data_IF_263342007947
#
_entry.id   IF_263342007947
#
_cell.length_a   1.000
_cell.length_b   1.000
_cell.length_c   1.000
_cell.angle_alpha   90.00
_cell.angle_beta   90.00
_cell.angle_gamma   90.00
#
_symmetry.space_group_name_H-M   'P 1'
#
loop_
_entity.id
_entity.type
_entity.pdbx_description
1 polymer ?
#
# COMPACT_ATOMS: atom_id res chain seq x y z
N UNK A 1 -18.66 14.10 2.34
CA UNK A 1 -17.88 14.80 1.26
C UNK A 1 -18.13 15.81 0.52
N UNK A 2 -19.01 16.06 0.95
CA UNK A 2 -19.60 17.21 0.23
C UNK A 2 -19.29 18.46 -0.10
N UNK A 3 -18.81 19.04 -1.11
CA UNK A 3 -18.23 20.21 -1.85
C UNK A 3 -16.69 20.01 -1.73
N UNK A 4 -15.95 18.79 -2.04
CA UNK A 4 -14.63 18.59 -2.03
C UNK A 4 -13.58 19.07 -0.71
N UNK A 5 -12.46 18.98 -1.05
CA UNK A 5 -11.48 19.52 -0.25
C UNK A 5 -11.31 20.68 0.40
N UNK A 6 -12.16 22.02 -0.74
CA UNK A 6 -11.95 22.80 0.25
C UNK A 6 -13.15 23.27 1.77
N UNK A 7 -14.14 22.02 1.11
CA UNK A 7 -15.54 21.90 2.69
C UNK A 7 -15.03 21.21 3.35
N UNK A 8 -14.72 20.37 2.94
CA UNK A 8 -13.66 19.29 4.11
C UNK A 8 -13.32 20.21 4.98
N UNK A 9 -11.64 21.03 4.37
CA UNK A 9 -10.84 21.56 5.12
C UNK A 9 -11.41 22.96 6.28
N UNK A 10 -12.65 23.40 5.75
CA UNK A 10 -13.10 24.35 6.36
C UNK A 10 -14.28 23.94 7.53
N UNK A 11 -14.44 22.35 7.66
CA UNK A 11 -14.86 21.68 8.48
C UNK A 11 -13.75 20.84 9.68
N UNK A 12 -12.96 20.65 9.03
CA UNK A 12 -12.12 20.16 10.03
C UNK A 12 -11.11 21.53 11.06
N UNK A 13 -11.46 22.81 10.50
CA UNK A 13 -10.79 23.70 11.21
C UNK A 13 -11.61 24.08 12.36
N UNK A 14 -13.02 23.48 12.28
CA UNK A 14 -14.22 23.98 13.20
C UNK A 14 -13.84 22.58 14.54
N UNK A 15 -13.69 23.30 15.82
CA UNK A 15 -13.67 22.23 17.07
C UNK A 15 -14.55 21.47 17.36
N UNK A 16 -15.83 21.90 16.96
CA UNK A 16 -17.11 21.08 17.01
C UNK A 16 -17.20 19.95 16.22
N UNK A 17 -16.97 20.01 15.05
CA UNK A 17 -16.61 19.15 13.74
C UNK A 17 -15.44 18.05 14.43
N UNK A 18 -14.14 18.27 14.96
CA UNK A 18 -13.70 17.51 15.35
C UNK A 18 -13.83 16.60 16.38
N UNK A 19 -14.43 17.32 17.49
CA UNK A 19 -14.79 16.95 18.83
C UNK A 19 -15.81 15.17 17.80
N UNK A 20 -16.88 15.97 16.93
CA UNK A 20 -18.15 14.95 16.50
C UNK A 20 -17.04 13.68 15.84
N UNK A 21 -16.05 13.79 14.74
CA UNK A 21 -15.19 13.11 14.39
C UNK A 21 -14.37 12.14 15.51
N UNK A 22 -14.23 12.53 16.69
CA UNK A 22 -13.37 12.36 17.54
C UNK A 22 -14.37 10.68 18.38
N UNK A 23 -15.69 10.98 18.48
CA UNK A 23 -16.94 10.26 18.79
C UNK A 23 -17.26 9.31 17.94
N UNK A 24 -17.05 9.50 16.43
CA UNK A 24 -17.32 8.52 15.21
C UNK A 24 -16.01 8.19 15.14
N UNK A 25 -15.02 8.10 15.43
CA UNK A 25 -13.72 7.25 15.42
C UNK A 25 -13.83 6.75 16.34
N UNK A 26 -14.48 6.57 17.78
CA UNK A 26 -14.22 5.84 18.96
C UNK A 26 -15.03 4.83 18.56
N UNK A 27 -15.87 4.45 18.24
CA UNK A 27 -16.67 3.30 17.79
C UNK A 27 -16.88 2.73 16.27
N UNK A 28 -17.43 1.14 16.62
CA UNK A 28 -17.15 0.66 15.63
C UNK A 28 -18.50 1.21 14.48
N UNK A 29 -18.07 1.20 12.88
CA UNK A 29 -19.65 1.94 12.32
C UNK A 29 -20.28 0.94 11.06
N UNK A 30 -21.18 0.63 11.44
CA UNK A 30 -21.94 0.06 10.07
C UNK A 30 -22.09 0.48 9.07
N UNK A 31 -21.65 2.20 8.95
CA UNK A 31 -21.88 2.73 7.57
C UNK A 31 -20.96 2.95 6.77
N UNK A 32 -19.59 2.73 7.57
CA UNK A 32 -18.00 2.86 6.75
C UNK A 32 -17.25 2.17 7.45
N UNK A 33 -16.57 1.90 6.68
CA UNK A 33 -14.89 1.13 7.31
C UNK A 33 -14.19 1.99 8.27
N UNK A 34 -14.30 1.86 9.45
CA UNK A 34 -13.46 2.99 10.71
C UNK A 34 -12.44 2.25 10.91
N UNK A 35 -11.09 2.51 9.94
CA UNK A 35 -9.91 2.13 9.55
C UNK A 35 -9.29 2.43 11.46
N UNK A 36 -9.43 4.01 11.81
CA UNK A 36 -8.71 4.27 12.93
C UNK A 36 -9.34 3.24 14.10
N UNK A 37 -10.65 2.98 14.35
CA UNK A 37 -10.97 2.20 15.14
C UNK A 37 -10.21 0.35 15.11
N UNK A 38 -10.24 0.03 13.98
CA UNK A 38 -10.25 -1.02 13.24
C UNK A 38 -8.26 -1.33 13.72
N UNK A 39 -7.45 0.02 13.61
CA UNK A 39 -6.62 -0.62 13.54
C UNK A 39 -5.34 0.34 14.45
N UNK A 40 -5.89 1.41 15.03
CA UNK A 40 -5.41 2.42 15.61
C UNK A 40 -4.28 3.65 14.79
N UNK A 41 -4.39 4.88 15.23
CA UNK A 41 -4.08 6.01 14.91
C UNK A 41 -2.08 5.18 14.85
N UNK A 42 -1.84 4.59 15.51
CA UNK A 42 0.04 3.82 15.35
C UNK A 42 0.10 3.08 14.13
N UNK A 43 -0.88 2.73 12.93
CA UNK A 43 -1.11 1.97 12.51
C UNK A 43 -1.34 2.39 10.91
N UNK A 44 -1.74 3.62 11.05
CA UNK A 44 -1.79 4.95 9.79
C UNK A 44 -0.47 5.92 9.97
N UNK A 45 0.30 6.04 8.43
CA UNK A 45 1.84 6.62 8.67
C UNK A 45 1.58 7.25 6.92
N UNK A 46 1.88 8.60 7.55
CA UNK A 46 1.70 9.67 6.63
C UNK A 46 2.47 9.64 5.60
N UNK A 47 2.77 9.50 4.39
CA UNK A 47 4.02 9.36 3.45
C UNK A 47 3.92 10.21 2.29
N UNK A 48 3.18 11.92 2.01
CA UNK A 48 3.63 12.64 1.79
C UNK A 48 3.19 13.76 2.21
N UNK A 49 3.58 14.74 2.38
CA UNK A 49 3.35 16.12 2.58
C UNK A 49 3.88 17.12 1.81
N UNK A 50 2.78 18.14 1.44
CA UNK A 50 3.10 19.42 0.46
C UNK A 50 3.96 20.67 1.29
N UNK A 51 3.53 21.14 2.10
CA UNK A 51 4.06 22.09 2.89
C UNK A 51 5.36 21.76 3.82
N UNK A 52 6.48 22.76 3.06
CA UNK A 52 7.36 22.85 3.76
C UNK A 52 7.58 22.14 5.52
N UNK A 53 6.82 23.11 6.45
CA UNK A 53 6.75 22.68 7.86
C UNK A 53 6.47 21.24 8.21
N UNK A 54 5.69 20.59 7.52
CA UNK A 54 5.37 19.33 7.88
C UNK A 54 6.59 18.36 7.21
N UNK A 55 7.01 18.36 6.46
CA UNK A 55 8.13 17.64 5.60
C UNK A 55 8.89 16.44 6.73
N UNK A 56 9.21 17.24 7.81
CA UNK A 56 10.04 16.68 9.24
C UNK A 56 9.08 15.12 9.36
N UNK A 57 7.73 15.18 9.12
CA UNK A 57 6.48 14.39 9.91
C UNK A 57 6.65 13.00 8.71
N UNK A 58 7.39 13.08 7.51
CA UNK A 58 7.36 12.09 6.50
C UNK A 58 7.23 10.64 6.89
N UNK A 59 7.03 9.37 7.07
CA UNK A 59 7.18 8.31 7.20
C UNK A 59 6.83 7.92 8.79
N UNK A 60 6.25 9.21 9.94
CA UNK A 60 6.08 8.81 10.90
C UNK A 60 4.19 8.52 10.80
N UNK A 61 3.66 8.14 11.68
CA UNK A 61 2.30 7.53 12.03
C UNK A 61 1.80 8.56 12.24
N UNK A 62 0.32 8.67 12.63
CA UNK A 62 -0.64 9.66 13.40
C UNK A 62 -0.53 9.72 14.54
N UNK A 63 -0.05 8.92 15.21
CA UNK A 63 -0.19 8.86 16.99
C UNK A 63 1.30 9.41 16.92
N UNK A 64 2.40 9.41 16.60
CA UNK A 64 4.03 9.78 16.93
C UNK A 64 3.71 11.42 16.42
N UNK A 65 3.17 11.84 15.28
CA UNK A 65 2.84 13.01 14.94
C UNK A 65 2.07 13.61 15.73
N UNK A 66 1.17 13.19 16.29
CA UNK A 66 0.29 13.99 17.63
C UNK A 66 1.21 14.03 18.89
N UNK A 67 2.15 13.10 18.84
CA UNK A 67 3.07 12.95 20.60
C UNK A 67 3.83 14.28 20.24
N UNK A 68 4.34 14.14 18.93
CA UNK A 68 5.35 15.35 18.88
C UNK A 68 4.99 16.80 18.92
N UNK A 69 3.40 16.76 18.71
CA UNK A 69 2.71 17.71 18.66
C UNK A 69 2.07 18.26 20.08
N UNK A 70 2.34 17.37 20.80
CA UNK A 70 1.38 17.41 22.17
C UNK A 70 -0.19 17.48 22.06
N UNK A 71 -0.82 16.96 20.74
CA UNK A 71 -2.15 16.98 20.42
C UNK A 71 -2.70 15.51 20.87
N UNK A 72 -3.94 15.65 20.49
CA UNK A 72 -4.74 14.39 20.42
C UNK A 72 -4.75 13.74 19.25
N UNK A 73 -4.74 12.31 18.75
CA UNK A 73 -4.27 12.06 17.31
C UNK A 73 -5.42 12.57 16.44
N UNK A 74 -6.52 12.41 16.90
CA UNK A 74 -7.98 12.79 15.98
C UNK A 74 -7.69 14.36 15.73
N UNK A 75 -7.18 14.97 16.42
CA UNK A 75 -7.26 16.64 16.37
C UNK A 75 -6.07 16.74 15.45
N UNK A 76 -4.51 16.03 15.71
CA UNK A 76 -3.66 15.93 14.97
C UNK A 76 -4.22 15.69 13.51
N UNK A 77 -4.83 14.39 12.93
CA UNK A 77 -5.19 14.20 11.67
C UNK A 77 -5.95 15.33 11.25
N UNK A 78 -6.90 15.94 11.66
CA UNK A 78 -7.85 16.78 11.16
C UNK A 78 -6.96 18.33 11.15
N UNK A 79 -5.73 18.70 11.77
CA UNK A 79 -5.13 19.40 11.49
C UNK A 79 -4.59 19.20 10.16
N UNK A 80 -3.62 18.10 10.18
CA UNK A 80 -2.73 17.81 9.30
C UNK A 80 -3.46 17.91 7.54
N UNK A 81 -4.78 17.14 7.58
CA UNK A 81 -5.80 17.72 6.35
C UNK A 81 -6.02 18.62 5.52
N UNK A 82 -6.28 20.06 7.33
CA UNK A 82 -6.54 20.95 6.91
C UNK A 82 -5.75 21.92 6.92
N UNK A 83 -4.08 21.88 6.93
CA UNK A 83 -3.13 22.57 6.81
C UNK A 83 -2.55 22.23 5.11
N UNK A 84 -2.47 20.41 4.53
CA UNK A 84 -2.43 20.46 3.74
C UNK A 84 -3.13 20.01 2.25
N UNK A 85 -4.29 20.67 2.55
CA UNK A 85 -6.07 21.05 1.61
C UNK A 85 -5.95 19.47 1.47
N UNK A 86 -6.02 17.99 1.78
CA UNK A 86 -6.30 17.36 2.12
C UNK A 86 -5.01 16.36 0.89
N UNK A 87 -4.02 17.18 0.69
CA UNK A 87 -3.19 16.92 0.08
C UNK A 87 -1.94 15.51 0.42
N UNK A 88 -2.84 14.72 1.52
CA UNK A 88 -1.32 13.98 2.23
C UNK A 88 -2.22 12.45 1.61
N UNK A 89 -0.90 12.12 1.51
CA UNK A 89 -1.21 10.42 1.06
C UNK A 89 -0.74 9.48 2.72
N UNK A 90 -1.42 8.46 2.74
CA UNK A 90 -0.43 7.65 3.62
C UNK A 90 0.01 5.93 3.06
N UNK A 91 -0.06 5.21 4.43
CA UNK A 91 0.01 3.52 4.33
C UNK A 91 -0.42 3.16 5.43
N UNK A 92 -1.19 2.13 5.31
CA UNK A 92 -2.28 1.83 6.49
C UNK A 92 -1.64 0.06 6.73
N UNK A 93 -1.57 -0.30 7.75
CA UNK A 93 -1.03 -1.55 8.14
C UNK A 93 -2.26 -2.18 8.72
N UNK A 94 -2.79 -2.52 7.72
CA UNK A 94 -4.18 -3.47 7.90
C UNK A 94 -3.88 -4.84 7.83
N UNK A 95 -3.14 -5.40 7.11
CA UNK A 95 -3.22 -6.75 6.64
C UNK A 95 -2.17 -7.23 7.63
N UNK A 96 -2.92 -8.76 8.14
CA UNK A 96 -1.55 -9.59 8.71
C UNK A 96 -1.16 -10.63 7.75
N UNK A 97 0.29 -10.92 8.40
CA UNK A 97 0.86 -12.00 7.60
C UNK A 97 0.20 -13.42 7.37
N UNK A 98 -0.52 -14.03 7.85
CA UNK A 98 -1.90 -14.78 7.96
C UNK A 98 -2.44 -14.75 6.92
N UNK A 99 -2.97 -13.20 6.86
CA UNK A 99 -4.42 -13.58 5.84
C UNK A 99 -3.73 -13.24 4.52
N UNK A 100 -2.57 -12.58 4.47
CA UNK A 100 -1.56 -12.36 3.29
C UNK A 100 -1.48 -14.24 2.75
N UNK A 101 -0.77 -15.03 4.02
CA UNK A 101 -0.58 -16.43 3.58
C UNK A 101 -1.65 -17.13 2.93
N UNK A 102 -3.02 -16.97 3.61
CA UNK A 102 -4.54 -17.35 3.69
C UNK A 102 -4.87 -17.28 2.00
N UNK A 103 -4.76 -15.76 1.50
CA UNK A 103 -5.12 -15.52 0.25
C UNK A 103 -4.27 -15.60 -1.09
N UNK A 104 -3.14 -15.94 -0.19
CA UNK A 104 -2.23 -16.34 -1.31
C UNK A 104 -2.43 -17.57 -2.10
N UNK A 105 -2.59 -18.69 -0.80
CA UNK A 105 -2.93 -20.25 -0.96
C UNK A 105 -4.34 -20.18 -1.59
N UNK A 106 -5.36 -19.58 -1.87
CA UNK A 106 -6.82 -19.42 -2.59
C UNK A 106 -6.57 -19.81 -3.51
N UNK A 107 -7.03 -20.65 -4.28
CA UNK A 107 -6.84 -21.17 -5.72
C UNK A 107 -6.86 -20.12 -6.81
N UNK A 108 -8.23 -18.95 -6.27
CA UNK A 108 -8.61 -18.09 -6.69
C UNK A 108 -7.83 -16.78 -7.17
N UNK A 109 -7.46 -16.48 -6.27
CA UNK A 109 -6.65 -15.24 -6.33
C UNK A 109 -5.85 -14.71 -7.25
N UNK A 110 -5.45 -13.65 -7.11
CA UNK A 110 -4.30 -12.94 -8.59
C UNK A 110 -3.52 -12.06 -7.48
N UNK A 111 -2.07 -12.32 -8.18
CA UNK A 111 -1.20 -11.39 -7.09
C UNK A 111 -1.06 -10.26 -7.99
N UNK A 112 -1.78 -8.98 -7.84
CA UNK A 112 -1.23 -7.33 -8.10
C UNK A 112 0.05 -7.03 -7.82
N UNK A 113 0.16 -5.87 -8.57
CA UNK A 113 1.11 -4.57 -7.48
C UNK A 113 0.39 -3.96 -6.61
N UNK A 114 -0.60 -3.19 -7.41
CA UNK A 114 -1.82 -2.30 -6.55
C UNK A 114 -0.66 -0.75 -7.05
N UNK A 115 0.04 -0.76 -7.23
CA UNK A 115 1.33 0.11 -7.61
C UNK A 115 0.41 1.62 -8.23
N UNK A 116 0.59 2.62 -7.27
CA UNK A 116 0.60 4.46 -8.04
C UNK A 116 1.84 5.03 -7.42
N UNK A 117 2.14 5.29 -8.55
CA UNK A 117 3.20 6.45 -8.64
C UNK A 117 2.98 7.93 -8.07
N UNK A 118 2.63 8.03 -6.77
CA UNK A 118 2.71 10.06 -6.45
C UNK A 118 3.13 11.03 -7.02
N UNK A 119 2.34 11.81 -6.56
CA UNK A 119 3.09 12.97 -7.25
C UNK A 119 3.88 13.59 -6.67
N UNK A 120 5.09 12.78 -5.84
CA UNK A 120 5.69 13.86 -4.71
C UNK A 120 5.33 12.83 -3.33
N UNK A 121 6.95 12.82 -2.88
CA UNK A 121 6.62 12.16 -1.50
C UNK A 121 7.19 10.43 -1.51
N UNK A 122 7.07 9.97 -0.41
CA UNK A 122 7.66 8.58 -0.46
C UNK A 122 6.63 7.71 -0.88
N UNK A 123 6.91 7.05 -2.13
CA UNK A 123 6.13 5.62 -2.52
C UNK A 123 6.23 4.48 -2.19
N UNK A 124 5.20 4.03 -1.95
CA UNK A 124 4.78 2.39 -1.08
C UNK A 124 5.60 1.84 -1.45
N UNK A 125 6.71 0.73 -1.03
CA UNK A 125 7.66 -0.75 -1.61
C UNK A 125 6.94 -1.24 -3.05
N UNK A 126 5.35 -1.38 -2.72
CA UNK A 126 5.46 -1.87 -3.80
C UNK A 126 5.40 -1.93 -5.31
N UNK A 127 5.41 -0.30 -5.94
CA UNK A 127 5.70 -0.18 -6.81
C UNK A 127 7.40 -0.66 -6.96
N UNK A 128 8.05 -0.76 -6.59
CA UNK A 128 9.53 -1.68 -6.83
C UNK A 128 9.48 -2.96 -6.49
N UNK A 129 9.07 -3.93 -5.82
CA UNK A 129 9.63 -5.13 -5.06
C UNK A 129 8.09 -5.98 -5.23
N UNK A 130 7.10 -5.42 -5.83
CA UNK A 130 5.53 -6.22 -5.43
C UNK A 130 5.89 -7.76 -5.73
N UNK A 131 6.02 -8.20 -7.14
CA UNK A 131 6.34 -9.36 -7.81
C UNK A 131 7.41 -10.08 -6.98
N UNK A 132 8.47 -9.57 -7.33
CA UNK A 132 10.23 -10.08 -6.98
C UNK A 132 9.96 -10.49 -5.48
N UNK A 133 8.87 -9.80 -4.70
CA UNK A 133 8.85 -10.29 -3.15
C UNK A 133 8.06 -11.19 -3.22
N UNK A 134 7.07 -11.54 -3.61
CA UNK A 134 6.08 -13.17 -3.83
C UNK A 134 6.95 -13.64 -3.75
N UNK A 135 7.73 -14.04 -4.74
CA UNK A 135 8.86 -15.02 -5.46
C UNK A 135 9.90 -15.14 -3.97
N UNK A 136 10.30 -14.29 -3.11
CA UNK A 136 11.52 -14.69 -2.31
C UNK A 136 10.63 -14.77 -1.16
N UNK A 137 9.90 -14.17 -0.81
CA UNK A 137 9.10 -14.33 0.87
C UNK A 137 8.32 -15.80 0.72
N UNK A 138 7.33 -15.69 -0.18
CA UNK A 138 6.28 -17.38 -0.07
C UNK A 138 6.52 -18.06 -1.15
N UNK A 139 7.77 -18.08 -1.75
CA UNK A 139 8.31 -19.23 -2.47
C UNK A 139 9.72 -19.82 -2.27
N UNK A 140 10.43 -18.83 -1.97
CA UNK A 140 11.54 -19.35 -1.63
C UNK A 140 12.30 -19.36 -0.15
N UNK A 141 11.83 -18.58 0.68
CA UNK A 141 12.05 -18.01 2.26
C UNK A 141 10.71 -19.06 3.28
N UNK A 142 9.43 -19.05 2.60
CA UNK A 142 8.45 -19.37 3.12
C UNK A 142 7.85 -20.27 1.99
N UNK A 143 7.75 -21.48 2.25
CA UNK A 143 6.91 -22.45 0.62
C UNK A 143 5.31 -22.26 0.51
N UNK A 144 4.81 -21.27 0.72
CA UNK A 144 3.73 -20.87 0.53
C UNK A 144 2.79 -21.55 -0.42
N UNK A 145 4.04 -20.84 -0.98
CA UNK A 145 3.42 -21.20 -2.69
C UNK A 145 4.44 -21.97 -3.93
N UNK A 146 3.91 -22.82 -4.64
CA UNK A 146 5.47 -23.41 -5.54
C UNK A 146 5.84 -22.29 -6.70
N UNK A 147 6.82 -22.64 -7.20
CA UNK A 147 7.74 -21.65 -8.07
C UNK A 147 6.18 -21.44 -9.18
N UNK A 148 5.67 -22.42 -10.20
CA UNK A 148 4.62 -22.67 -10.92
C UNK A 148 3.22 -21.97 -10.38
N UNK A 149 2.82 -22.32 -9.42
CA UNK A 149 1.63 -21.48 -8.76
C UNK A 149 1.60 -19.80 -8.59
N UNK A 150 3.13 -19.31 -7.48
CA UNK A 150 3.12 -18.09 -8.13
C UNK A 150 2.97 -17.20 -9.25
N UNK A 151 3.99 -17.60 -10.33
CA UNK A 151 4.49 -17.21 -11.70
C UNK A 151 2.80 -17.49 -12.34
N UNK A 152 1.52 -18.64 -12.04
CA UNK A 152 0.66 -18.85 -12.99
C UNK A 152 -0.19 -17.03 -12.30
N UNK A 153 -0.48 -17.05 -10.67
CA UNK A 153 -1.00 -15.87 -10.39
C UNK A 153 -0.81 -14.91 -10.96
N UNK A 154 0.51 -14.57 -11.39
CA UNK A 154 0.77 -12.97 -11.77
C UNK A 154 0.84 -13.02 -13.23
N UNK A 155 0.63 -14.77 -14.11
CA UNK A 155 0.59 -14.00 -15.60
C UNK A 155 -0.68 -14.57 -16.12
N UNK A 156 -0.68 -16.31 -16.30
CA UNK A 156 -1.53 -16.76 -17.18
C UNK A 156 -3.04 -16.54 -15.95
N UNK A 157 -3.21 -16.38 -15.17
CA UNK A 157 -4.52 -16.47 -14.27
C UNK A 157 -4.84 -15.38 -14.26
N UNK A 158 -4.45 -13.66 -14.11
CA UNK A 158 -5.11 -12.75 -14.99
C UNK A 158 -5.13 -11.84 -16.00
N UNK A 159 -3.91 -13.01 -17.26
CA UNK A 159 -4.38 -12.93 -18.39
C UNK A 159 -5.90 -13.60 -18.45
N UNK A 160 -6.05 -14.45 -18.35
CA UNK A 160 -7.30 -15.12 -18.23
C UNK A 160 -8.86 -14.42 -17.63
N UNK A 161 -8.72 -13.71 -16.65
CA UNK A 161 -9.67 -13.29 -16.08
C UNK A 161 -10.11 -11.94 -16.64
N UNK A 162 -8.62 -11.32 -17.49
CA UNK A 162 -8.92 -9.95 -18.18
C UNK A 162 -8.85 -10.51 -19.28
N UNK A 163 -9.18 -11.38 -20.01
CA UNK A 163 -9.73 -12.29 -21.01
C UNK A 163 -8.54 -11.80 -22.27
N UNK A 164 -7.23 -11.22 -21.88
CA UNK A 164 -6.20 -10.62 -22.50
C UNK A 164 -5.55 -12.24 -23.41
N UNK A 165 -5.64 -11.87 -24.85
CA UNK A 165 -5.01 -12.71 -26.01
C UNK A 165 -3.70 -12.79 -25.86
N UNK A 166 -3.70 -14.05 -26.43
CA UNK A 166 -1.71 -14.25 -26.60
C UNK A 166 -0.65 -13.81 -25.16
N UNK A 167 -1.42 -13.54 -24.27
CA UNK A 167 -0.28 -13.40 -22.91
C UNK A 167 -0.26 -14.34 -21.72
N UNK A 168 0.99 -14.11 -20.72
CA UNK A 168 0.60 -14.57 -19.90
C UNK A 168 0.92 -16.30 -19.75
N UNK A 169 1.64 -17.25 -20.47
CA UNK A 169 2.18 -18.19 -21.40
C UNK A 169 3.30 -17.96 -22.00
N UNK A 170 4.64 -19.06 -21.93
CA UNK A 170 5.22 -19.28 -22.69
C UNK A 170 4.80 -20.19 -23.98
N UNK A 171 4.30 -20.22 -24.97
CA UNK A 171 3.39 -20.74 -26.11
C UNK A 171 3.75 -20.19 -27.38
N UNK A 172 3.73 -21.26 -28.50
CA UNK A 172 3.91 -20.84 -29.75
C UNK A 172 2.79 -19.54 -30.08
N UNK A 173 2.70 -18.92 -30.52
CA UNK A 173 1.85 -17.84 -31.19
C UNK A 173 1.42 -16.68 -30.11
N UNK A 174 2.07 -16.95 -28.81
CA UNK A 174 2.35 -15.88 -27.79
C UNK A 174 3.04 -14.74 -27.98
N UNK A 175 2.57 -13.35 -27.49
CA UNK A 175 3.58 -12.63 -26.92
C UNK A 175 4.69 -13.06 -26.14
N UNK A 176 6.08 -12.06 -26.19
CA UNK A 176 7.22 -13.14 -25.78
C UNK A 176 7.58 -11.87 -24.59
N UNK A 177 6.36 -11.56 -23.98
CA UNK A 177 6.93 -11.01 -22.56
C UNK A 177 7.64 -12.20 -21.90
N UNK A 178 9.03 -11.76 -21.93
CA UNK A 178 9.47 -13.33 -20.86
C UNK A 178 10.41 -12.71 -19.79
N UNK A 179 10.41 -12.85 -18.58
CA UNK A 179 11.35 -12.88 -17.72
C UNK A 179 12.63 -14.01 -17.68
N UNK A 180 13.83 -14.06 -17.47
CA UNK A 180 14.93 -14.70 -17.26
C UNK A 180 15.42 -14.72 -16.09
N UNK A 181 15.70 -15.53 -15.16
CA UNK A 181 16.45 -15.68 -13.66
C UNK A 181 16.54 -16.78 -12.79
N UNK A 182 17.23 -16.78 -12.22
CA UNK A 182 17.50 -17.62 -11.19
C UNK A 182 17.20 -17.43 -9.48
N UNK A 183 15.76 -18.03 -9.12
CA UNK A 183 15.33 -18.01 -7.74
C UNK A 183 16.20 -17.69 -6.93
N UNK A 184 17.22 -18.13 -6.71
CA UNK A 184 18.14 -17.76 -5.86
C UNK A 184 19.28 -16.72 -5.50
N UNK A 185 19.58 -15.84 -7.18
CA UNK A 185 19.58 -14.52 -6.78
C UNK A 185 18.77 -13.49 -6.45
N UNK A 186 17.51 -13.52 -6.74
CA UNK A 186 16.24 -12.43 -6.52
C UNK A 186 16.44 -11.74 -5.15
N UNK A 187 16.62 -10.13 -5.32
CA UNK A 187 16.71 -9.88 -4.34
C UNK A 187 15.50 -8.30 -4.69
N UNK A 188 15.42 -8.05 -3.46
CA UNK A 188 13.60 -7.39 -3.41
C UNK A 188 13.79 -6.37 -1.96
N UNK A 189 14.57 -5.67 -1.72
CA UNK A 189 15.29 -4.37 -0.97
C UNK A 189 14.51 -3.52 -0.40
N UNK A 190 13.48 -3.33 -1.23
CA UNK A 190 12.04 -2.24 -1.07
C UNK A 190 11.62 -2.63 0.21
N UNK A 191 11.84 -1.17 0.92
CA UNK A 191 11.41 -1.34 2.52
C UNK A 191 10.46 0.32 2.67
N UNK A 192 10.04 -0.24 3.36
CA UNK A 192 8.63 1.24 4.12
C UNK A 192 9.98 2.78 4.44
N UNK A 193 10.64 2.44 4.60
CA UNK A 193 11.97 3.69 5.10
C UNK A 193 12.86 3.76 3.51
N UNK A 194 13.10 2.59 3.11
CA UNK A 194 13.77 2.96 1.54
C UNK A 194 12.95 2.31 0.62
N UNK A 195 12.02 2.88 -0.23
CA UNK A 195 10.87 1.76 -0.88
C UNK A 195 11.64 2.38 -2.42
N UNK A 196 11.96 3.10 -2.81
CA UNK A 196 12.20 2.75 -4.11
C UNK A 196 13.83 2.57 -4.67
N UNK A 197 13.98 0.96 -4.13
CA UNK A 197 14.92 0.19 -4.67
C UNK A 197 14.46 -0.68 -5.67
N UNK A 198 14.70 -0.73 -6.92
CA UNK A 198 14.48 -1.60 -7.57
C UNK A 198 15.13 -2.87 -7.22
N UNK A 199 13.96 -4.47 -7.89
CA UNK A 199 14.64 -5.52 -7.28
C UNK A 199 15.82 -5.91 -8.58
N UNK A 200 16.43 -6.76 -8.18
CA UNK A 200 17.74 -7.37 -8.75
C UNK A 200 17.50 -8.43 -9.02
N UNK A 201 18.87 -9.34 -9.85
CA UNK A 201 18.82 -10.92 -9.96
C UNK A 201 18.02 -11.46 -11.47
N UNK A 202 17.65 -10.55 -12.27
CA UNK A 202 16.99 -10.90 -13.56
C UNK A 202 18.12 -11.04 -14.68
N UNK A 203 18.09 -11.79 -15.18
CA UNK A 203 19.21 -12.03 -16.00
C UNK A 203 19.05 -11.02 -17.44
N UNK A 204 17.50 -11.53 -17.47
CA UNK A 204 17.16 -10.66 -19.02
C UNK A 204 15.16 -10.55 -18.55
N UNK A 205 14.79 -9.10 -19.56
CA UNK A 205 13.79 -9.24 -19.17
C UNK A 205 13.37 -8.85 -21.11
N UNK A 206 12.16 -9.29 -21.60
CA UNK A 206 11.80 -9.43 -22.75
C UNK A 206 10.84 -8.47 -23.45
#
# INVERSE_FOLDING_TARGET
LDGGAPAITRRLRDPAKVDELRGIFAEPSGRFENLVNLIGWENIRCTTFTRPENQAYTGMSVAEIAAARREDPCACACRLLAEEECRISMVDFITSEEDIRAVLRYPYSNVISDAVYPSGGTPHPRLYAAFPKVLIDYVRREPVLTLEQAVHKMTARPASVLGLRGKGLLRKGYDADINVFELGRLAADASYENPSVFASGFDYVF
#
